data_IF_832487609692
#
_entry.id   IF_832487609692
#
_cell.length_a   1.000
_cell.length_b   1.000
_cell.length_c   1.000
_cell.angle_alpha   90.00
_cell.angle_beta   90.00
_cell.angle_gamma   90.00
#
_symmetry.space_group_name_H-M   'P 1'
#
loop_
_entity.id
_entity.type
_entity.pdbx_description
1 polymer ?
#
# COMPACT_ATOMS: atom_id res chain seq x y z
N UNK A 1 -7.79 8.26 3.15
CA UNK A 1 -7.00 6.69 2.96
C UNK A 1 -7.85 5.65 4.02
N UNK A 2 -8.97 4.42 3.47
CA UNK A 2 -9.30 3.87 4.22
C UNK A 2 -9.08 2.50 3.92
N UNK A 3 -9.52 1.60 4.75
CA UNK A 3 -9.77 -0.15 4.40
C UNK A 3 -10.48 0.12 2.63
N UNK A 4 -9.28 -0.88 1.71
CA UNK A 4 -10.59 -1.22 0.61
C UNK A 4 -9.81 -0.40 -0.57
N UNK A 5 -8.72 1.04 0.05
CA UNK A 5 -8.05 1.75 -1.16
C UNK A 5 -7.19 0.88 -1.56
N UNK A 6 -6.79 0.78 -3.16
CA UNK A 6 -5.78 0.44 -3.67
C UNK A 6 -4.81 1.96 -3.49
N UNK A 7 -3.73 1.41 -3.10
CA UNK A 7 -2.37 2.28 -3.06
C UNK A 7 -1.44 2.04 -3.55
N UNK A 8 -0.55 3.27 -3.77
CA UNK A 8 1.17 2.73 -4.25
C UNK A 8 2.08 3.81 -3.31
N UNK A 9 3.15 3.06 -2.94
CA UNK A 9 4.21 4.40 -2.58
C UNK A 9 4.22 5.55 -3.49
N UNK A 10 4.54 6.53 -3.39
CA UNK A 10 4.76 8.19 -3.59
C UNK A 10 6.39 7.56 -4.37
N UNK A 11 6.08 8.47 -5.43
CA UNK A 11 7.94 7.89 -6.43
C UNK A 11 9.29 8.63 -5.47
N UNK A 12 9.92 7.76 -5.21
CA UNK A 12 10.90 8.24 -4.37
C UNK A 12 11.06 8.00 -3.24
N UNK A 13 10.19 7.30 -2.60
CA UNK A 13 10.43 6.83 -1.30
C UNK A 13 11.43 5.66 -0.84
N UNK A 14 11.10 4.59 -2.04
CA UNK A 14 11.29 3.17 -1.84
C UNK A 14 11.13 2.73 -4.14
N UNK A 15 12.14 2.56 -4.06
CA UNK A 15 12.97 1.99 -5.59
C UNK A 15 12.47 0.98 -6.36
N UNK A 16 12.58 -0.15 -4.95
CA UNK A 16 11.99 -1.10 -5.56
C UNK A 16 10.29 -1.76 -5.63
N UNK A 17 10.06 -0.73 -4.59
CA UNK A 17 8.42 -0.91 -5.22
C UNK A 17 7.72 -0.15 -5.69
N UNK A 18 8.61 0.73 -7.02
CA UNK A 18 8.15 1.12 -7.95
C UNK A 18 6.80 0.48 -9.02
N UNK A 19 5.88 0.85 -9.40
CA UNK A 19 4.84 0.37 -9.68
C UNK A 19 4.24 -0.88 -8.74
N UNK A 20 4.65 -1.11 -7.64
CA UNK A 20 3.68 -2.10 -7.14
C UNK A 20 2.45 -1.28 -6.46
N UNK A 21 1.42 -2.06 -6.24
CA UNK A 21 0.13 -1.76 -5.55
C UNK A 21 -0.42 -2.54 -4.33
N UNK A 22 -1.55 -2.16 -3.84
CA UNK A 22 -1.46 -2.93 -2.39
C UNK A 22 -3.09 -2.52 -1.67
N UNK A 23 -3.35 -3.21 -1.18
CA UNK A 23 -4.57 -2.96 -0.47
C UNK A 23 -5.05 -2.27 0.84
N UNK A 24 -5.04 -1.33 1.29
CA UNK A 24 -5.40 -0.92 2.80
C UNK A 24 -6.40 -1.76 3.16
N UNK A 25 -5.77 -3.13 3.79
CA UNK A 25 -6.38 -3.95 5.15
C UNK A 25 -6.62 -3.64 5.96
N UNK A 26 -6.30 -2.72 6.75
CA UNK A 26 -6.35 -2.52 8.18
C UNK A 26 -5.71 -0.92 8.49
N UNK A 27 -6.53 0.21 9.18
CA UNK A 27 -6.46 1.67 9.32
C UNK A 27 -5.36 1.52 10.97
N UNK A 28 -4.44 2.06 11.15
CA UNK A 28 -4.26 2.85 12.67
C UNK A 28 -3.60 4.61 12.76
N UNK A 29 -4.42 5.02 12.96
CA UNK A 29 -4.18 6.79 12.75
C UNK A 29 -3.45 6.94 11.82
N UNK A 30 -2.53 7.59 11.54
CA UNK A 30 -1.60 7.79 10.39
C UNK A 30 -0.70 6.76 9.56
N UNK A 31 -0.88 5.46 9.69
CA UNK A 31 -0.49 4.14 9.28
C UNK A 31 -1.74 3.40 8.48
N UNK A 32 -1.21 2.67 7.25
CA UNK A 32 -2.01 1.90 7.22
C UNK A 32 -1.09 0.37 7.22
N UNK A 33 -1.85 -0.96 7.37
CA UNK A 33 -1.47 -2.07 7.14
C UNK A 33 -2.07 -2.30 5.15
N UNK A 34 -1.13 -2.99 4.77
CA UNK A 34 -1.25 -3.29 3.17
C UNK A 34 -1.07 -3.97 3.27
N UNK A 35 -1.50 -4.90 2.00
CA UNK A 35 -1.40 -6.11 1.72
C UNK A 35 -0.86 -5.98 -0.12
N UNK A 36 0.40 -6.44 -0.63
CA UNK A 36 0.70 -6.73 -1.89
C UNK A 36 -0.26 -7.18 -2.74
N UNK A 37 -0.75 -6.87 -3.98
CA UNK A 37 -1.53 -7.41 -4.66
C UNK A 37 -0.76 -7.97 -6.01
N UNK A 38 -0.69 -9.33 -5.67
CA UNK A 38 -0.13 -10.48 -6.69
C UNK A 38 -0.83 -12.00 -6.34
N UNK A 39 -0.18 -12.66 -7.28
CA UNK A 39 0.05 -14.03 -7.19
C UNK A 39 0.03 -15.18 -6.48
N UNK A 40 0.94 -14.65 -5.19
CA UNK A 40 1.75 -15.33 -4.39
C UNK A 40 0.25 -16.16 -3.57
N UNK A 41 1.12 -17.34 -2.88
CA UNK A 41 0.13 -18.59 -2.29
C UNK A 41 -0.25 -17.38 -0.59
N UNK A 42 0.95 -16.25 -0.39
CA UNK A 42 0.98 -15.73 0.94
C UNK A 42 0.82 -14.39 0.37
N UNK A 43 0.15 -13.73 0.24
CA UNK A 43 0.29 -11.96 -0.16
C UNK A 43 1.32 -11.74 1.35
N UNK A 44 2.09 -10.62 0.91
CA UNK A 44 3.25 -9.89 1.26
C UNK A 44 2.73 -8.62 2.28
N UNK A 45 2.68 -8.79 3.38
CA UNK A 45 2.26 -7.60 4.05
C UNK A 45 3.35 -7.07 4.77
N UNK A 46 2.84 -5.14 4.90
CA UNK A 46 3.50 -3.96 5.30
C UNK A 46 2.89 -2.74 5.95
N UNK A 47 3.44 -2.17 6.91
CA UNK A 47 3.16 -0.87 7.21
C UNK A 47 4.06 0.49 6.94
N UNK A 48 2.85 1.32 6.62
CA UNK A 48 3.46 2.88 5.71
C UNK A 48 2.68 3.76 6.46
N UNK A 49 2.96 5.43 6.97
CA UNK A 49 2.15 6.06 6.75
C UNK A 49 1.62 6.73 5.79
N UNK A 50 0.12 6.97 5.58
CA UNK A 50 -0.32 7.81 4.59
C UNK A 50 0.25 8.97 3.39
N UNK A 51 1.03 9.49 4.28
CA UNK A 51 2.43 10.54 3.66
C UNK A 51 2.78 9.71 2.58
N UNK A 52 3.31 8.65 3.27
CA UNK A 52 4.23 8.01 1.83
C UNK A 52 3.67 7.53 0.61
N UNK A 53 1.96 7.29 1.01
CA UNK A 53 1.45 6.73 0.03
C UNK A 53 0.69 7.60 -0.56
N UNK A 54 -0.27 7.31 -1.85
CA UNK A 54 -0.77 8.03 -2.86
C UNK A 54 -2.11 7.16 -3.44
N UNK A 55 -3.65 7.23 -3.57
CA UNK A 55 -4.47 6.50 -3.68
C UNK A 55 -4.65 6.04 -5.56
N UNK A 56 -4.46 5.17 -5.80
CA UNK A 56 -4.73 5.00 -6.97
C UNK A 56 -6.48 4.86 -7.62
N UNK A 57 -6.75 5.89 -8.11
CA UNK A 57 -8.31 5.48 -8.60
C UNK A 57 -8.57 5.12 -10.01
N UNK A 58 -9.04 3.43 -9.89
CA UNK A 58 -9.88 2.92 -11.03
C UNK A 58 -10.59 3.41 -11.72
#
# INVERSE_FOLDING_TARGET
MKVGDVVKFRDGFYKDEEGARYWVIETNGDRGFLEFICDLPIPLQSVARFEELEVIEE
#
